data_IF_838256440378
#
_entry.id   IF_838256440378
#
_cell.length_a   1.000
_cell.length_b   1.000
_cell.length_c   1.000
_cell.angle_alpha   90.00
_cell.angle_beta   90.00
_cell.angle_gamma   90.00
#
_symmetry.space_group_name_H-M   'P 1'
#
loop_
_entity.id
_entity.type
_entity.pdbx_description
1 polymer ?
#
# COMPACT_ATOMS: atom_id res chain seq x y z
N UNK A 1 -27.50 3.20 7.38
CA UNK A 1 -26.80 2.17 8.44
C UNK A 1 -25.72 2.47 8.88
N UNK A 2 -25.34 2.78 10.51
CA UNK A 2 -23.96 3.26 10.61
C UNK A 2 -23.08 2.22 11.42
N UNK A 3 -22.02 1.77 10.80
CA UNK A 3 -21.22 0.49 11.11
C UNK A 3 -20.24 1.35 12.62
N UNK A 4 -21.48 1.25 13.75
CA UNK A 4 -21.08 1.39 15.26
C UNK A 4 -19.89 -0.17 15.54
N UNK A 5 -18.18 0.26 15.42
CA UNK A 5 -17.55 -0.50 16.26
C UNK A 5 -16.56 -1.62 15.41
N UNK A 6 -15.86 -0.80 14.81
CA UNK A 6 -14.45 -1.05 14.36
C UNK A 6 -13.67 -0.24 15.33
N UNK A 7 -12.85 -0.66 15.98
CA UNK A 7 -11.43 -0.30 16.72
C UNK A 7 -10.89 0.47 15.56
N UNK A 8 -9.54 1.69 16.27
CA UNK A 8 -8.66 2.33 15.13
C UNK A 8 -8.39 1.57 14.48
N UNK A 9 -8.48 1.62 12.69
CA UNK A 9 -7.89 0.79 12.26
C UNK A 9 -6.32 0.42 12.28
N UNK A 10 -5.68 2.02 12.76
CA UNK A 10 -4.62 1.94 12.81
C UNK A 10 -3.84 1.05 14.10
N UNK A 11 -2.68 0.05 13.60
CA UNK A 11 -1.42 -0.46 14.92
C UNK A 11 -0.89 0.68 15.00
N UNK A 12 -0.82 0.97 16.14
CA UNK A 12 0.21 2.48 16.78
C UNK A 12 0.98 1.77 17.13
N UNK A 13 2.62 2.69 17.17
CA UNK A 13 3.36 2.46 17.98
C UNK A 13 4.16 4.02 18.38
N UNK A 14 3.81 3.81 19.69
CA UNK A 14 3.99 5.13 20.78
C UNK A 14 5.45 5.51 21.22
N UNK A 15 6.26 6.39 20.63
CA UNK A 15 7.80 6.68 21.09
C UNK A 15 7.94 7.72 21.98
N UNK A 16 8.29 8.30 22.65
CA UNK A 16 9.15 9.62 23.62
C UNK A 16 8.84 10.82 22.32
N UNK A 17 9.45 10.92 20.96
CA UNK A 17 9.84 11.81 19.87
C UNK A 17 8.61 11.46 18.91
N UNK A 18 7.71 10.43 18.68
CA UNK A 18 6.50 10.21 17.63
C UNK A 18 5.53 9.78 18.29
N UNK A 19 3.98 9.78 16.82
CA UNK A 19 3.02 8.49 17.21
C UNK A 19 3.15 7.90 16.12
N UNK A 20 3.34 6.63 15.45
CA UNK A 20 3.19 6.33 14.43
C UNK A 20 1.97 5.29 14.68
N UNK A 21 0.59 5.84 13.22
CA UNK A 21 -0.42 5.01 12.88
C UNK A 21 0.22 4.81 11.82
N UNK A 22 0.30 3.03 11.45
CA UNK A 22 0.36 2.53 10.76
C UNK A 22 -1.25 1.60 9.84
N UNK A 23 -1.54 1.86 8.75
CA UNK A 23 -2.62 1.36 8.03
C UNK A 23 -2.24 0.20 7.84
N UNK A 24 -2.56 -1.07 8.04
CA UNK A 24 -2.45 -2.83 7.87
C UNK A 24 -3.68 -2.88 7.26
N UNK A 25 -4.03 -3.70 6.03
CA UNK A 25 -5.21 -4.74 5.43
C UNK A 25 -5.49 -5.17 6.26
N UNK A 26 -6.42 -5.58 7.03
CA UNK A 26 -7.08 -5.76 7.89
C UNK A 26 -7.30 -7.53 7.61
N UNK A 27 -7.13 -7.85 6.30
CA UNK A 27 -7.18 -9.10 5.74
C UNK A 27 -6.12 -9.90 5.73
N UNK A 28 -5.43 -9.25 5.18
CA UNK A 28 -4.20 -9.66 4.25
C UNK A 28 -3.15 -9.15 4.92
N UNK A 29 -2.61 -8.45 5.79
CA UNK A 29 -1.64 -7.74 6.62
C UNK A 29 -1.34 -8.50 7.83
N UNK A 30 -0.29 -8.74 8.59
CA UNK A 30 0.12 -8.86 9.76
C UNK A 30 1.21 -7.90 10.13
N UNK A 31 1.26 -7.35 11.58
CA UNK A 31 2.55 -6.69 11.81
C UNK A 31 3.73 -7.70 11.23
N UNK A 32 4.04 -8.76 11.64
CA UNK A 32 5.28 -9.46 11.35
C UNK A 32 5.12 -9.79 9.75
N UNK A 33 4.20 -9.48 8.52
CA UNK A 33 4.38 -9.87 7.23
C UNK A 33 4.16 -8.13 6.65
N UNK A 34 3.27 -7.67 6.97
CA UNK A 34 3.31 -6.51 6.41
C UNK A 34 4.19 -5.99 5.28
N UNK A 35 4.03 -5.72 3.78
CA UNK A 35 5.48 -5.32 2.76
C UNK A 35 5.13 -4.04 2.24
N UNK A 36 4.27 -3.54 2.47
CA UNK A 36 4.00 -2.15 1.66
C UNK A 36 3.27 -1.55 3.49
N UNK A 37 3.20 -0.42 3.90
CA UNK A 37 2.28 0.45 4.94
C UNK A 37 2.05 2.17 4.51
N UNK A 38 1.33 2.32 4.84
CA UNK A 38 1.17 3.82 4.74
C UNK A 38 0.71 3.98 6.51
N UNK A 39 1.86 5.09 6.73
CA UNK A 39 1.76 5.96 7.59
C UNK A 39 1.41 6.68 8.30
N UNK A 40 0.90 7.22 9.25
CA UNK A 40 0.88 8.70 9.47
C UNK A 40 1.88 9.28 10.96
N UNK A 41 2.74 9.86 10.68
CA UNK A 41 3.51 10.10 11.81
C UNK A 41 3.09 11.48 12.77
N UNK A 42 2.55 11.43 14.00
CA UNK A 42 2.08 12.55 14.88
C UNK A 42 3.55 13.40 15.25
N UNK A 43 4.02 14.19 15.73
CA UNK A 43 5.19 14.93 16.09
C UNK A 43 4.51 15.66 17.15
N UNK A 44 5.62 15.78 18.46
CA UNK A 44 5.24 16.72 19.70
C UNK A 44 5.31 18.02 18.96
N UNK A 45 5.54 18.64 18.26
CA UNK A 45 5.18 20.26 17.47
C UNK A 45 3.97 20.41 17.28
N UNK A 46 3.29 19.33 16.96
CA UNK A 46 1.69 18.91 16.20
C UNK A 46 1.73 18.84 15.04
N UNK A 47 2.65 18.82 14.53
CA UNK A 47 3.00 18.17 12.91
C UNK A 47 2.81 16.85 12.51
N UNK A 48 2.32 16.70 11.33
CA UNK A 48 2.04 15.63 11.12
C UNK A 48 2.42 15.14 9.69
N UNK A 49 3.05 13.60 9.21
CA UNK A 49 3.74 13.47 8.07
C UNK A 49 2.64 12.35 7.43
N UNK A 50 2.53 12.44 5.84
CA UNK A 50 2.07 11.08 6.13
C UNK A 50 3.44 10.98 5.05
N UNK A 51 3.64 8.77 4.77
CA UNK A 51 4.48 8.18 4.35
C UNK A 51 4.13 6.80 3.70
N UNK A 52 4.32 6.38 2.92
CA UNK A 52 4.46 4.75 2.60
C UNK A 52 5.91 4.17 2.80
N UNK A 53 6.00 3.29 2.76
CA UNK A 53 7.38 2.49 3.46
C UNK A 53 7.11 0.95 2.40
N UNK A 54 8.05 0.62 2.22
CA UNK A 54 7.99 -1.14 1.63
C UNK A 54 9.41 -1.39 2.63
N UNK A 55 8.77 -3.00 2.21
CA UNK A 55 10.35 -3.73 2.65
C UNK A 55 11.00 -3.95 1.69
N UNK A 56 12.32 -3.89 1.61
CA UNK A 56 13.21 -4.26 0.51
C UNK A 56 13.00 -5.25 -0.53
N UNK A 57 12.57 -6.30 0.00
CA UNK A 57 11.93 -7.68 -0.11
C UNK A 57 10.54 -6.77 -1.27
N UNK A 58 10.02 -6.36 -1.15
CA UNK A 58 8.79 -5.56 -1.92
C UNK A 58 9.24 -4.53 -2.88
N UNK A 59 9.94 -4.07 -2.78
CA UNK A 59 10.92 -3.33 -3.58
C UNK A 59 11.52 -4.03 -4.90
N UNK A 60 11.99 -5.50 -4.36
CA UNK A 60 12.53 -6.29 -5.25
C UNK A 60 11.26 -6.80 -5.91
N UNK A 61 10.54 -6.85 -5.49
CA UNK A 61 9.68 -7.87 -6.45
C UNK A 61 8.54 -6.73 -7.37
N UNK A 62 8.57 -5.73 -6.90
CA UNK A 62 8.17 -4.60 -8.24
C UNK A 62 8.98 -4.37 -9.11
N UNK A 63 10.46 -4.38 -8.72
CA UNK A 63 11.50 -4.23 -9.93
C UNK A 63 11.62 -4.97 -10.62
N UNK A 64 11.00 -6.46 -10.50
CA UNK A 64 11.03 -7.61 -11.06
C UNK A 64 9.96 -7.81 -12.02
N UNK A 65 8.53 -7.02 -11.61
CA UNK A 65 7.77 -6.85 -12.19
C UNK A 65 7.66 -6.07 -13.47
N UNK A 66 8.61 -4.84 -13.22
CA UNK A 66 8.59 -3.65 -14.00
C UNK A 66 9.75 -4.15 -15.14
N UNK A 67 10.82 -5.40 -15.37
CA UNK A 67 11.29 -5.79 -16.20
C UNK A 67 10.73 -6.39 -16.90
N UNK A 68 9.57 -7.43 -17.12
CA UNK A 68 8.75 -8.19 -17.66
C UNK A 68 7.95 -7.10 -18.72
N UNK A 69 8.22 -7.69 -20.06
CA UNK A 69 7.85 -6.85 -21.11
C UNK A 69 6.47 -6.64 -20.85
N UNK A 70 5.93 -5.28 -21.06
CA UNK A 70 4.61 -5.16 -21.37
C UNK A 70 4.18 -5.86 -22.57
N UNK A 71 3.30 -7.03 -22.32
CA UNK A 71 2.65 -7.59 -23.20
C UNK A 71 1.48 -6.78 -23.43
N UNK A 72 1.54 -5.99 -24.28
CA UNK A 72 0.58 -5.16 -24.97
C UNK A 72 -0.37 -5.99 -25.44
N UNK A 73 -1.55 -5.80 -25.49
CA UNK A 73 -2.72 -7.17 -25.73
C UNK A 73 -3.17 -6.12 -27.16
N UNK A 74 -2.63 -6.72 -28.12
CA UNK A 74 -2.41 -6.49 -29.59
C UNK A 74 -4.35 -6.31 -29.87
N UNK A 75 -4.30 -4.87 -29.45
CA UNK A 75 -6.43 -4.91 -29.92
C UNK A 75 -5.99 -5.79 -31.10
N UNK A 76 -7.44 -6.47 -31.45
CA UNK A 76 -7.52 -7.85 -32.18
C UNK A 76 -7.32 -7.39 -33.79
N UNK A 77 -6.99 -7.87 -34.42
CA UNK A 77 -6.83 -7.78 -36.08
C UNK A 77 -8.33 -7.23 -36.48
N UNK A 78 -8.35 -6.03 -36.95
CA UNK A 78 -9.55 -6.04 -37.76
C UNK A 78 -9.17 -6.15 -38.69
N UNK A 79 -10.10 -7.11 -39.45
CA UNK A 79 -9.49 -7.50 -40.95
C UNK A 79 -10.55 -6.75 -41.75
N UNK A 80 -10.31 -6.61 -42.80
CA UNK A 80 -11.19 -5.78 -43.62
C UNK A 80 -12.55 -6.48 -44.05
N UNK A 81 -14.11 -6.21 -43.80
CA UNK A 81 -15.23 -6.84 -44.13
C UNK A 81 -14.97 -6.87 -45.80
N UNK A 82 -14.65 -7.91 -46.12
CA UNK A 82 -15.09 -8.02 -47.69
C UNK A 82 -16.74 -7.99 -47.80
N UNK A 83 -17.26 -6.76 -48.37
CA UNK A 83 -19.12 -6.37 -48.81
C UNK A 83 -18.76 -6.91 -50.39
#
# INVERSE_FOLDING_TARGET
MAFMGAGDPYTTVTERTFVARLLLDPRTDTVDTVANVDAFVDLPDGSTWARTMFSIDEVGRLLARWKEPVRMRTAGTFGPSTS
#
